data_IF_089542609268
#
_entry.id   IF_089542609268
#
_cell.length_a   1.000
_cell.length_b   1.000
_cell.length_c   1.000
_cell.angle_alpha   90.00
_cell.angle_beta   90.00
_cell.angle_gamma   90.00
#
_symmetry.space_group_name_H-M   'P 1'
#
loop_
_entity.id
_entity.type
_entity.pdbx_description
1 polymer ?
#
# COMPACT_ATOMS: atom_id res chain seq x y z
N UNK A 1 -1.04 -4.81 -9.63
CA UNK A 1 0.05 -4.46 -8.99
C UNK A 1 -0.68 -3.73 -7.50
N UNK A 2 -1.54 -2.87 -7.76
CA UNK A 2 -2.27 -2.21 -6.59
C UNK A 2 -3.45 -3.32 -5.84
N UNK A 3 -4.03 -4.24 -6.52
CA UNK A 3 -4.89 -4.86 -5.60
C UNK A 3 -4.00 -5.54 -4.83
N UNK A 4 -3.13 -6.17 -5.14
CA UNK A 4 -2.02 -7.21 -4.45
C UNK A 4 -1.74 -6.62 -3.14
N UNK A 5 -1.79 -5.16 -3.73
CA UNK A 5 -0.48 -4.40 -2.60
C UNK A 5 -1.46 -4.43 -1.13
N UNK A 6 -3.15 -4.25 -1.84
CA UNK A 6 -4.04 -3.53 -0.51
C UNK A 6 -4.82 -5.38 0.20
N UNK A 7 -3.74 -7.04 -0.29
CA UNK A 7 -4.00 -8.02 0.57
C UNK A 7 -3.22 -7.29 1.71
N UNK A 8 -2.13 -6.34 1.78
CA UNK A 8 -1.36 -6.64 3.05
C UNK A 8 -1.96 -6.70 4.67
N UNK A 9 -3.17 -5.53 4.57
CA UNK A 9 -3.72 -5.94 5.65
C UNK A 9 -4.30 -7.03 6.36
N UNK A 10 -4.76 -8.20 5.18
CA UNK A 10 -5.07 -9.39 5.39
C UNK A 10 -3.88 -10.20 5.83
N UNK A 11 -2.44 -9.94 5.19
CA UNK A 11 -1.99 -10.68 5.52
C UNK A 11 -1.57 -10.35 7.20
N UNK A 12 -1.57 -9.08 7.31
CA UNK A 12 -1.29 -8.64 8.59
C UNK A 12 -1.80 -9.19 9.60
N UNK A 13 -3.18 -9.38 9.01
CA UNK A 13 -4.32 -10.52 10.29
C UNK A 13 -4.04 -11.49 10.17
N UNK A 14 -3.16 -12.47 9.45
CA UNK A 14 -3.11 -13.83 9.26
C UNK A 14 -2.07 -14.37 9.89
N UNK A 15 -0.48 -13.05 9.73
CA UNK A 15 0.79 -13.44 10.18
C UNK A 15 0.56 -13.17 11.91
N UNK A 16 -0.71 -11.95 12.26
CA UNK A 16 -0.61 -11.52 13.71
C UNK A 16 -1.20 -13.24 14.32
N UNK A 17 -2.20 -14.31 14.11
CA UNK A 17 -3.00 -14.91 14.20
C UNK A 17 -1.94 -16.17 14.47
N UNK A 18 -1.16 -16.41 13.02
CA UNK A 18 0.03 -17.42 12.90
C UNK A 18 1.31 -17.46 13.67
N UNK A 19 1.44 -16.21 14.47
CA UNK A 19 2.28 -15.60 15.24
C UNK A 19 1.48 -15.70 16.99
N UNK A 20 0.41 -16.77 16.86
CA UNK A 20 -0.11 -16.95 18.63
C UNK A 20 -0.87 -15.89 18.73
N UNK A 21 -1.35 -14.94 17.96
CA UNK A 21 -2.18 -13.32 18.46
C UNK A 21 -3.38 -14.27 18.19
N UNK A 22 -4.73 -13.12 18.25
CA UNK A 22 -6.16 -13.75 18.51
C UNK A 22 -6.40 -14.03 16.81
N UNK A 23 -7.11 -15.03 17.01
CA UNK A 23 -7.72 -15.48 15.65
C UNK A 23 -9.02 -14.28 15.39
N UNK A 24 -8.72 -14.07 13.86
CA UNK A 24 -10.04 -13.04 13.46
C UNK A 24 -11.19 -13.18 13.28
N UNK A 25 -12.06 -12.43 13.91
CA UNK A 25 -13.46 -12.83 14.39
C UNK A 25 -14.26 -12.85 13.15
N UNK A 26 -15.31 -13.52 13.01
CA UNK A 26 -16.14 -13.78 11.68
C UNK A 26 -16.34 -12.55 10.95
N UNK A 27 -17.07 -11.70 11.70
CA UNK A 27 -16.91 -10.40 11.43
C UNK A 27 -16.15 -9.54 10.40
N UNK A 28 -14.63 -9.44 11.05
CA UNK A 28 -13.63 -9.21 10.08
C UNK A 28 -13.06 -9.98 9.03
N UNK A 29 -12.96 -11.33 8.50
CA UNK A 29 -13.01 -12.13 7.69
C UNK A 29 -14.11 -11.83 6.89
N UNK A 30 -15.23 -11.63 7.23
CA UNK A 30 -16.34 -11.36 6.12
C UNK A 30 -16.18 -9.66 5.74
N UNK A 31 -15.91 -8.69 6.39
CA UNK A 31 -15.55 -7.34 5.97
C UNK A 31 -14.52 -7.35 5.20
N UNK A 32 -13.29 -7.85 5.53
CA UNK A 32 -11.95 -8.63 4.64
C UNK A 32 -12.77 -9.30 2.94
N UNK A 33 -13.34 -9.96 3.49
CA UNK A 33 -13.85 -10.80 2.07
C UNK A 33 -14.62 -9.56 0.94
N UNK A 34 -15.44 -8.95 1.17
CA UNK A 34 -16.17 -7.97 1.17
C UNK A 34 -15.45 -6.79 0.43
N UNK A 35 -14.08 -6.26 0.85
CA UNK A 35 -13.50 -5.35 0.88
C UNK A 35 -12.60 -5.45 -0.56
N UNK A 36 -12.17 -7.13 -0.30
CA UNK A 36 -11.74 -7.25 -1.66
C UNK A 36 -12.49 -7.80 -2.94
N UNK A 37 -13.72 -8.62 -2.53
CA UNK A 37 -15.11 -8.27 -3.81
C UNK A 37 -14.64 -6.69 -4.43
N UNK A 38 -14.81 -5.75 -3.18
CA UNK A 38 -15.58 -4.18 -3.78
C UNK A 38 -14.23 -3.77 -4.49
N UNK A 39 -12.77 -3.90 -4.07
CA UNK A 39 -11.63 -4.10 -4.50
C UNK A 39 -11.43 -4.24 -6.03
N UNK A 40 -11.73 -5.93 -6.44
CA UNK A 40 -11.31 -6.61 -7.52
C UNK A 40 -12.54 -5.51 -8.22
N UNK A 41 -13.57 -5.02 -8.18
CA UNK A 41 -14.66 -4.21 -8.97
C UNK A 41 -13.88 -3.03 -9.13
N UNK A 42 -13.63 -2.74 -7.85
CA UNK A 42 -13.53 -0.54 -8.44
C UNK A 42 -11.46 -0.68 -9.20
N UNK A 43 -11.41 -1.82 -9.07
CA UNK A 43 -9.76 -2.07 -9.85
C UNK A 43 -10.02 -2.34 -11.65
N UNK A 44 -11.41 -2.60 -11.54
CA UNK A 44 -11.87 -2.95 -13.13
C UNK A 44 -11.00 -4.24 -13.23
N UNK A 45 -10.35 -5.07 -12.51
CA UNK A 45 -9.92 -6.22 -12.65
C UNK A 45 -10.18 -7.43 -14.11
N UNK A 46 -11.79 -7.43 -13.67
CA UNK A 46 -12.50 -8.17 -14.92
C UNK A 46 -12.01 -7.92 -16.54
N UNK A 47 -12.29 -6.76 -16.50
CA UNK A 47 -12.25 -5.88 -17.86
C UNK A 47 -10.59 -5.29 -18.36
N UNK A 48 -9.87 -5.52 -17.12
CA UNK A 48 -8.04 -5.63 -17.71
C UNK A 48 -8.24 -6.76 -17.86
N UNK A 49 -8.48 -7.75 -17.34
CA UNK A 49 -8.00 -9.61 -17.58
C UNK A 49 -8.87 -9.87 -18.97
N UNK A 50 -9.72 -9.38 -19.50
CA UNK A 50 -9.80 -9.43 -20.50
C UNK A 50 -9.55 -8.75 -21.99
N UNK A 51 -8.56 -7.53 -21.54
CA UNK A 51 -7.96 -6.73 -22.82
C UNK A 51 -6.50 -7.15 -22.68
N UNK A 52 -6.34 -8.59 -22.39
CA UNK A 52 -4.61 -8.63 -21.98
C UNK A 52 -4.22 -8.99 -23.21
N UNK A 53 -3.08 -7.98 -23.82
CA UNK A 53 -2.55 -8.36 -24.57
C UNK A 53 -0.51 -8.52 -24.12
N UNK A 54 -1.11 -8.43 -22.90
CA UNK A 54 0.72 -8.67 -22.09
C UNK A 54 1.21 -10.29 -22.08
N UNK A 55 2.26 -10.30 -22.47
CA UNK A 55 2.79 -11.81 -22.26
C UNK A 55 2.58 -12.52 -20.86
N UNK A 56 2.20 -13.56 -20.74
CA UNK A 56 1.38 -14.46 -19.36
C UNK A 56 2.73 -14.22 -18.26
N UNK A 57 3.80 -14.39 -18.87
CA UNK A 57 5.65 -14.42 -18.02
C UNK A 57 5.56 -12.86 -17.08
N UNK A 58 5.14 -12.26 -18.13
CA UNK A 58 5.25 -10.51 -17.21
C UNK A 58 4.62 -10.27 -16.17
N UNK A 59 2.92 -10.52 -16.47
CA UNK A 59 1.55 -10.86 -15.26
C UNK A 59 1.92 -11.47 -14.27
N UNK A 60 2.34 -13.00 -14.35
CA UNK A 60 2.87 -13.32 -13.40
C UNK A 60 3.41 -13.02 -12.59
N UNK A 61 4.86 -12.54 -13.58
CA UNK A 61 6.11 -11.70 -12.29
C UNK A 61 5.83 -10.67 -11.80
N UNK A 62 4.51 -9.59 -12.46
CA UNK A 62 4.60 -8.16 -11.50
C UNK A 62 3.18 -9.30 -10.53
N UNK A 63 2.76 -10.03 -10.31
CA UNK A 63 1.44 -10.75 -9.15
C UNK A 63 2.99 -11.32 -8.06
N UNK A 64 3.48 -11.77 -8.62
CA UNK A 64 4.93 -12.40 -7.28
C UNK A 64 5.55 -11.09 -7.05
N UNK A 65 5.94 -10.21 -7.40
CA UNK A 65 6.44 -8.95 -7.06
C UNK A 65 5.78 -8.46 -6.08
N UNK A 66 4.34 -8.04 -6.37
CA UNK A 66 3.07 -7.46 -5.67
C UNK A 66 2.87 -8.60 -4.51
N UNK A 67 3.10 -9.30 -4.60
CA UNK A 67 2.39 -10.23 -3.50
C UNK A 67 3.84 -10.49 -2.41
N UNK A 68 4.59 -10.37 -2.93
CA UNK A 68 6.13 -10.35 -2.21
C UNK A 68 6.42 -9.11 -1.57
N UNK A 69 5.63 -8.06 -1.86
CA UNK A 69 5.65 -6.58 -1.68
C UNK A 69 4.75 -6.34 -0.59
N UNK A 70 3.62 -6.75 -0.46
CA UNK A 70 2.61 -6.44 0.51
C UNK A 70 3.11 -7.51 1.58
N UNK A 71 3.62 -9.02 1.72
CA UNK A 71 3.97 -9.54 2.46
C UNK A 71 5.00 -8.72 3.71
N UNK A 72 6.14 -8.49 2.97
CA UNK A 72 7.23 -7.24 3.35
C UNK A 72 6.72 -6.23 4.04
N UNK A 73 5.63 -5.66 3.84
CA UNK A 73 4.90 -4.95 4.39
C UNK A 73 4.31 -4.89 5.77
N UNK A 74 3.25 -6.53 5.17
CA UNK A 74 2.82 -6.79 6.37
C UNK A 74 3.60 -6.99 7.56
N UNK A 75 4.88 -7.78 7.31
CA UNK A 75 5.47 -7.90 8.28
C UNK A 75 6.39 -6.83 8.98
N UNK A 76 6.69 -5.90 8.39
CA UNK A 76 7.24 -4.55 8.61
C UNK A 76 6.21 -4.14 9.78
N UNK A 77 4.81 -3.74 9.27
CA UNK A 77 3.81 -3.67 10.11
C UNK A 77 3.97 -4.11 11.38
N UNK A 78 3.63 -5.42 11.07
CA UNK A 78 3.68 -6.15 12.61
C UNK A 78 4.77 -6.34 13.21
N UNK A 79 6.03 -6.15 12.73
CA UNK A 79 7.05 -5.60 13.85
C UNK A 79 7.17 -4.41 14.87
N UNK A 80 6.67 -3.64 13.57
CA UNK A 80 6.07 -2.28 14.30
C UNK A 80 5.21 -2.41 15.49
N UNK A 81 4.12 -2.90 14.96
CA UNK A 81 3.29 -2.97 16.70
C UNK A 81 3.83 -3.90 17.26
N UNK A 82 4.47 -4.89 17.31
CA UNK A 82 4.29 -6.12 18.35
C UNK A 82 5.80 -5.54 19.10
N UNK A 83 6.93 -5.22 18.39
CA UNK A 83 8.17 -5.14 18.58
C UNK A 83 8.72 -3.68 19.27
N UNK A 84 8.52 -2.76 18.30
CA UNK A 84 8.58 -1.17 18.42
C UNK A 84 7.20 -0.43 19.06
N UNK A 85 6.52 -0.93 19.76
CA UNK A 85 5.23 -0.52 20.56
C UNK A 85 5.48 0.80 22.03
N UNK A 86 6.86 -0.19 22.52
CA UNK A 86 8.06 1.05 23.19
C UNK A 86 8.43 2.48 22.58
N UNK A 87 8.61 1.87 21.25
CA UNK A 87 9.74 3.13 20.71
C UNK A 87 8.41 4.58 20.17
N UNK A 88 9.03 5.96 20.93
CA UNK A 88 7.87 6.62 20.31
C UNK A 88 7.80 6.98 18.83
N UNK A 89 5.73 7.21 18.02
CA UNK A 89 5.85 6.51 16.85
C UNK A 89 6.74 7.61 16.22
N UNK A 90 6.82 8.73 16.44
CA UNK A 90 7.80 10.24 15.66
C UNK A 90 8.96 9.94 15.26
N UNK A 91 9.48 8.87 16.18
CA UNK A 91 11.10 8.05 16.31
C UNK A 91 10.71 6.66 15.13
N UNK A 92 9.51 6.21 15.44
CA UNK A 92 9.73 4.96 14.46
C UNK A 92 9.74 5.45 12.79
N UNK A 93 8.62 6.74 12.74
CA UNK A 93 8.60 7.32 11.47
C UNK A 93 9.89 7.93 10.93
N UNK A 94 10.61 8.36 11.60
CA UNK A 94 11.45 8.95 10.91
C UNK A 94 13.12 7.66 10.78
N UNK A 95 12.91 6.70 11.87
CA UNK A 95 13.89 5.40 11.37
C UNK A 95 13.34 4.52 10.23
N UNK A 96 12.24 4.49 9.95
CA UNK A 96 11.90 3.47 9.00
C UNK A 96 11.86 4.76 7.78
N UNK A 97 11.54 5.92 7.31
CA UNK A 97 11.74 6.94 6.48
C UNK A 97 13.49 6.96 5.93
N UNK A 98 14.46 7.13 7.13
CA UNK A 98 15.46 6.89 6.77
C UNK A 98 15.99 5.55 6.36
N UNK A 99 15.94 4.57 6.82
CA UNK A 99 15.91 3.33 5.94
C UNK A 99 15.81 2.89 4.44
N UNK A 100 14.34 3.67 4.27
CA UNK A 100 14.04 3.05 3.15
C UNK A 100 14.43 4.16 2.28
N UNK A 101 14.77 5.45 2.55
CA UNK A 101 15.57 6.49 1.96
C UNK A 101 17.22 6.41 1.63
N UNK A 102 17.90 5.55 2.17
CA UNK A 102 19.08 4.51 2.10
C UNK A 102 19.23 3.54 1.30
N UNK A 103 18.21 2.78 1.40
CA UNK A 103 17.66 1.36 0.57
C UNK A 103 17.42 1.79 -0.97
N UNK A 104 16.31 2.75 -1.28
CA UNK A 104 16.29 3.50 -2.47
C UNK A 104 17.23 4.25 -2.66
N UNK A 105 17.95 5.10 -2.42
CA UNK A 105 19.18 5.51 -2.77
C UNK A 105 20.27 4.28 -3.05
N UNK A 106 20.87 3.07 -2.57
CA UNK A 106 21.68 2.39 -2.74
C UNK A 106 20.88 1.88 -3.86
N UNK A 107 19.73 1.22 -4.09
CA UNK A 107 18.95 0.57 -5.42
C UNK A 107 19.35 1.70 -6.64
N UNK A 108 19.04 2.86 -6.19
CA UNK A 108 19.30 4.09 -7.40
C UNK A 108 20.58 3.80 -7.91
N UNK A 109 21.65 4.08 -7.02
CA UNK A 109 22.86 4.42 -7.41
C UNK A 109 23.65 2.50 -8.23
N UNK A 110 22.97 1.52 -7.44
CA UNK A 110 23.22 0.36 -7.98
C UNK A 110 23.01 -0.38 -9.24
N UNK A 111 22.21 0.99 -10.38
CA UNK A 111 21.44 0.64 -11.31
C UNK A 111 20.53 -1.12 -11.46
N UNK A 112 20.19 -1.50 -10.46
CA UNK A 112 19.27 -2.26 -10.11
C UNK A 112 17.81 -1.99 -10.51
N UNK A 113 17.11 -0.30 -10.45
CA UNK A 113 16.40 0.15 -10.66
C UNK A 113 16.48 0.67 -12.32
N UNK A 114 15.34 -0.56 -13.02
CA UNK A 114 15.57 0.28 -14.54
C UNK A 114 15.16 1.70 -15.26
N UNK A 115 15.83 2.23 -15.30
CA UNK A 115 15.84 3.58 -15.95
C UNK A 115 16.78 4.09 -15.28
N UNK A 116 17.01 3.90 -14.12
CA UNK A 116 18.11 4.70 -13.14
C UNK A 116 17.28 5.75 -12.33
N UNK A 117 17.72 6.66 -11.83
CA UNK A 117 17.90 8.08 -10.74
C UNK A 117 17.68 9.28 -11.90
N UNK A 118 16.81 9.78 -11.91
CA UNK A 118 16.63 11.33 -12.96
C UNK A 118 15.25 12.11 -12.07
N UNK A 119 16.43 13.19 -11.98
CA UNK A 119 15.94 14.07 -11.66
C UNK A 119 14.76 15.28 -12.38
N UNK A 120 13.71 16.01 -11.90
CA UNK A 120 12.81 16.62 -12.52
C UNK A 120 13.62 17.40 -13.68
N UNK A 121 13.43 17.68 -14.80
CA UNK A 121 13.88 18.41 -15.68
C UNK A 121 13.30 20.14 -15.68
N UNK A 122 11.64 20.47 -14.64
CA UNK A 122 10.78 21.55 -15.10
C UNK A 122 10.51 22.01 -13.97
N UNK A 123 10.16 23.62 -13.25
CA UNK A 123 9.91 23.72 -12.42
C UNK A 123 8.34 23.25 -11.47
N UNK A 124 7.79 22.90 -12.51
CA UNK A 124 6.50 22.24 -11.93
C UNK A 124 6.74 20.63 -11.39
N UNK A 125 7.87 19.79 -12.22
CA UNK A 125 8.36 18.48 -11.79
C UNK A 125 9.02 18.82 -10.40
N UNK A 126 9.30 19.57 -9.80
CA UNK A 126 10.07 20.20 -8.63
C UNK A 126 8.70 20.47 -7.09
N UNK A 127 8.18 21.49 -7.86
CA UNK A 127 6.76 21.34 -7.03
C UNK A 127 6.02 20.48 -6.76
N UNK A 128 5.97 19.52 -7.94
CA UNK A 128 5.22 18.19 -7.72
C UNK A 128 5.61 16.94 -6.85
N UNK A 129 6.97 17.15 -7.05
CA UNK A 129 7.88 15.74 -6.36
C UNK A 129 8.13 16.53 -4.67
N UNK A 130 8.14 17.91 -4.45
CA UNK A 130 7.82 18.46 -3.07
C UNK A 130 6.46 18.17 -2.23
N UNK A 131 5.75 18.70 -3.09
CA UNK A 131 4.30 18.10 -2.30
C UNK A 131 4.06 16.59 -1.86
N UNK A 132 4.93 15.88 -3.03
CA UNK A 132 4.91 14.39 -3.03
C UNK A 132 5.42 13.77 -1.73
N UNK A 133 6.58 14.92 -1.54
CA UNK A 133 7.53 14.19 -0.47
C UNK A 133 6.62 14.68 0.68
N UNK A 134 6.34 16.00 0.96
CA UNK A 134 5.64 16.45 2.15
C UNK A 134 4.16 15.97 2.50
N UNK A 135 3.25 15.49 1.21
CA UNK A 135 1.97 14.14 1.78
C UNK A 135 2.51 13.14 2.03
N UNK A 136 3.17 12.38 1.63
CA UNK A 136 3.74 11.31 1.59
C UNK A 136 4.45 11.16 3.28
N UNK A 137 5.34 11.91 3.23
CA UNK A 137 5.70 11.99 5.10
C UNK A 137 4.56 12.75 6.09
N UNK A 138 4.02 13.28 5.69
CA UNK A 138 3.35 13.77 6.55
C UNK A 138 2.20 12.34 6.99
N UNK A 139 1.74 11.63 5.91
CA UNK A 139 0.63 10.39 5.99
C UNK A 139 1.26 9.50 6.42
N UNK A 140 2.72 9.08 6.34
CA UNK A 140 3.56 7.96 7.21
C UNK A 140 3.87 8.19 8.49
N UNK A 141 3.98 9.72 8.86
CA UNK A 141 4.38 9.98 10.07
C UNK A 141 2.72 10.09 11.24
N UNK A 142 1.87 9.95 10.50
CA UNK A 142 0.35 9.91 11.18
C UNK A 142 0.16 8.50 10.91
N UNK A 143 0.26 7.60 10.05
CA UNK A 143 0.33 6.18 10.19
C UNK A 143 0.95 5.70 11.31
N UNK A 144 2.13 5.99 11.74
CA UNK A 144 2.94 5.65 12.75
C UNK A 144 3.14 5.82 14.04
N UNK A 145 2.28 7.27 14.01
CA UNK A 145 1.59 7.87 15.61
C UNK A 145 1.05 7.12 15.94
N UNK A 146 -0.22 7.15 14.75
CA UNK A 146 -1.98 6.50 15.29
C UNK A 146 -1.35 5.29 15.65
N UNK A 147 -0.88 4.30 14.82
CA UNK A 147 -0.58 2.91 14.66
C UNK A 147 -0.37 2.63 16.65
N UNK A 148 -0.09 3.49 17.13
CA UNK A 148 -0.11 2.95 18.58
C UNK A 148 -1.10 3.15 19.55
N UNK A 149 -2.10 3.94 19.09
CA UNK A 149 -3.20 4.19 19.40
C UNK A 149 -4.29 3.01 19.28
N UNK A 150 -4.02 2.27 17.90
CA UNK A 150 -5.02 1.39 17.40
C UNK A 150 -4.29 0.05 17.31
N UNK A 151 -5.38 -0.82 17.54
CA UNK A 151 -4.96 -2.14 17.66
C UNK A 151 -4.94 -2.74 15.96
N UNK A 152 -4.30 -2.29 14.93
CA UNK A 152 -3.69 -2.74 13.66
C UNK A 152 -4.17 -3.82 13.25
N UNK A 153 -4.29 -4.81 14.22
CA UNK A 153 -5.25 -6.37 13.30
C UNK A 153 -6.46 -6.26 13.58
N UNK A 154 -6.99 -5.74 14.48
CA UNK A 154 -8.60 -5.35 14.78
C UNK A 154 -8.90 -4.65 13.46
N UNK A 155 -7.83 -3.46 12.86
CA UNK A 155 -8.37 -2.09 12.31
C UNK A 155 -7.77 -2.26 11.06
N UNK A 156 -6.90 -3.01 10.69
CA UNK A 156 -6.98 -3.48 9.67
C UNK A 156 -7.38 -3.29 8.12
N UNK A 157 -9.29 -3.52 7.90
CA UNK A 157 -9.75 -2.83 6.74
C UNK A 157 -9.92 -1.27 6.87
N UNK A 158 -9.36 -1.00 7.79
CA UNK A 158 -9.71 0.72 7.77
C UNK A 158 -8.66 0.78 6.52
N UNK A 159 -7.45 0.21 6.38
CA UNK A 159 -6.05 0.28 5.61
C UNK A 159 -6.31 0.39 4.29
N UNK A 160 -7.89 -0.17 3.66
CA UNK A 160 -8.42 -0.75 2.36
C UNK A 160 -9.29 1.06 1.66
N UNK A 161 -9.16 1.60 2.72
CA UNK A 161 -9.46 3.18 2.28
C UNK A 161 -8.94 3.80 1.16
N UNK A 162 -7.54 3.68 1.28
CA UNK A 162 -6.66 4.44 0.45
C UNK A 162 -7.51 4.00 -1.11
N UNK A 163 -7.58 3.05 -1.94
CA UNK A 163 -8.09 3.01 -3.17
C UNK A 163 -9.39 3.88 -3.57
N UNK A 164 -10.42 3.84 -2.34
CA UNK A 164 -11.57 4.62 -2.87
C UNK A 164 -11.10 5.79 -3.02
N UNK A 165 -10.08 6.17 -1.61
CA UNK A 165 -10.03 7.86 -2.20
C UNK A 165 -8.91 8.22 -2.75
N UNK A 166 -7.93 7.10 -3.57
CA UNK A 166 -7.54 7.63 -4.77
C UNK A 166 -8.47 7.56 -5.95
N UNK A 167 -9.38 6.72 -6.03
CA UNK A 167 -10.27 6.79 -7.32
C UNK A 167 -11.11 8.56 -6.91
N UNK A 168 -11.61 8.66 -6.00
CA UNK A 168 -12.35 10.08 -5.69
C UNK A 168 -11.17 11.23 -5.80
N UNK A 169 -10.37 10.85 -5.80
CA UNK A 169 -9.27 12.44 -5.73
C UNK A 169 -9.02 12.17 -7.76
N UNK A 170 -8.79 11.21 -7.76
CA UNK A 170 -8.60 10.41 -9.51
C UNK A 170 -9.79 11.06 -9.78
N UNK A 171 -11.03 11.22 -9.86
CA UNK A 171 -12.49 11.88 -10.63
C UNK A 171 -12.14 13.41 -9.77
N UNK A 172 -11.94 13.24 -8.93
CA UNK A 172 -11.72 14.94 -8.48
C UNK A 172 -10.85 16.22 -8.83
N UNK A 173 -9.46 15.35 -9.24
CA UNK A 173 -8.75 16.31 -9.30
C UNK A 173 -7.93 16.35 -10.92
N UNK A 174 -8.45 15.15 -11.43
CA UNK A 174 -7.58 14.42 -12.98
C UNK A 174 -8.49 14.57 -13.94
N UNK A 175 -10.27 14.58 -13.40
CA UNK A 175 -11.48 14.59 -14.35
C UNK A 175 -11.06 12.85 -14.71
N UNK A 176 -11.25 12.33 -13.98
CA UNK A 176 -11.01 10.49 -14.48
C UNK A 176 -12.15 10.04 -14.70
N UNK A 177 -12.90 9.51 -15.76
CA UNK A 177 -14.80 9.44 -15.60
C UNK A 177 -14.22 8.03 -14.85
N UNK A 178 -15.17 7.67 -13.99
CA UNK A 178 -15.47 6.35 -13.29
C UNK A 178 -15.98 5.61 -14.46
N UNK A 179 -15.95 4.02 -13.99
CA UNK A 179 -16.33 3.09 -15.16
C UNK A 179 -17.57 2.68 -14.51
N UNK A 180 -18.43 2.09 -14.75
CA UNK A 180 -19.81 1.28 -14.19
C UNK A 180 -19.44 0.60 -13.17
N UNK A 181 -18.07 -0.48 -13.14
CA UNK A 181 -17.70 -1.46 -12.30
C UNK A 181 -17.11 -0.53 -11.03
N UNK A 182 -16.43 0.54 -11.10
CA UNK A 182 -15.71 1.22 -10.13
C UNK A 182 -16.64 2.00 -9.25
N UNK A 183 -17.39 2.20 -9.79
CA UNK A 183 -19.27 2.63 -8.62
C UNK A 183 -19.59 1.85 -8.06
N UNK A 184 -19.57 1.14 -8.61
CA UNK A 184 -20.33 -0.50 -7.82
C UNK A 184 -18.95 -0.85 -6.62
N UNK A 185 -17.95 -1.42 -7.12
CA UNK A 185 -16.96 -1.46 -6.09
C UNK A 185 -16.95 -0.54 -4.83
#
# INVERSE_FOLDING_TARGET
>A
ALLIANVAPILLVLLTWALGGAAPTRRAALLMGLIMCGLIFALDVPERLSNQDSTEAQWLEGILFGFAAASVFACALWITDHKLSSVRGTVRSMLTMLIVFCAAALAGVSGVLPGGVSLPGSSTGWTALACLVALYGLGFCLLFICMTRLNMARNAPVMNVEPVASLLFGWLILDQLLSSGQIIG
#
